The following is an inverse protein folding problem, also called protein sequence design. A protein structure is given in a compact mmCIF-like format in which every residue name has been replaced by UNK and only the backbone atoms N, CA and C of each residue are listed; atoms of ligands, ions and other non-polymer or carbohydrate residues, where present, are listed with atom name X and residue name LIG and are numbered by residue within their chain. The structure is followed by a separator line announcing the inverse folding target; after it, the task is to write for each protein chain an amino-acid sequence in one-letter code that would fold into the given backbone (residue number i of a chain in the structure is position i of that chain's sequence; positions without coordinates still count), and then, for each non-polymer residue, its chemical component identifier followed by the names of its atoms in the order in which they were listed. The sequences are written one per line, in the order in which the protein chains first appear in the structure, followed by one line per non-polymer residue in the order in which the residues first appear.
data_IF_145599065039
#
_entry.id   IF_145599065039
#
_cell.length_a   1.000
_cell.length_b   1.000
_cell.length_c   1.000
_cell.angle_alpha   90.00
_cell.angle_beta   90.00
_cell.angle_gamma   90.00
#
_symmetry.space_group_name_H-M   'P 1'
#
loop_
_entity.id
_entity.type
_entity.pdbx_description
1 polymer ?
#
# COMPACT_ATOMS: atom_id res chain seq x y z
N UNK A 1 -27.24 3.43 -22.82
CA UNK A 1 -27.23 3.74 -21.62
C UNK A 1 -26.16 2.81 -20.66
N UNK A 2 -25.21 3.48 -19.92
CA UNK A 2 -23.74 2.67 -19.46
C UNK A 2 -24.77 1.78 -18.15
N UNK A 3 -23.85 0.68 -18.28
CA UNK A 3 -24.17 -0.73 -17.18
C UNK A 3 -24.41 0.08 -15.87
N UNK A 4 -24.88 0.14 -15.15
CA UNK A 4 -24.19 0.39 -13.56
C UNK A 4 -23.17 -0.32 -12.84
N UNK A 5 -23.44 -1.07 -13.28
CA UNK A 5 -21.29 -1.75 -13.16
C UNK A 5 -20.02 -0.73 -13.82
N UNK A 6 -20.61 -0.04 -14.90
CA UNK A 6 -19.69 1.10 -15.67
C UNK A 6 -19.47 2.22 -14.73
N UNK A 7 -20.53 2.47 -14.51
CA UNK A 7 -20.72 4.00 -13.71
C UNK A 7 -20.01 3.38 -12.33
N UNK A 8 -20.14 2.52 -11.36
CA UNK A 8 -19.26 2.11 -10.17
C UNK A 8 -18.21 1.98 -10.21
N UNK A 9 -17.78 1.22 -11.23
CA UNK A 9 -16.32 1.08 -11.28
C UNK A 9 -15.22 2.52 -11.83
N UNK A 10 -16.45 3.58 -12.71
CA UNK A 10 -16.04 4.71 -12.71
C UNK A 10 -15.44 5.75 -11.51
N UNK A 11 -16.61 5.70 -10.86
CA UNK A 11 -17.01 6.34 -9.54
C UNK A 11 -15.73 5.88 -7.90
N UNK A 12 -15.56 4.51 -8.62
CA UNK A 12 -14.37 4.11 -7.58
C UNK A 12 -12.98 4.36 -8.41
N UNK A 13 -12.61 4.43 -9.68
CA UNK A 13 -11.73 5.03 -10.14
C UNK A 13 -11.10 6.30 -10.08
N UNK A 14 -12.43 7.21 -10.12
CA UNK A 14 -12.43 8.79 -9.57
C UNK A 14 -11.84 8.67 -8.39
N UNK A 15 -12.62 8.04 -7.19
CA UNK A 15 -12.13 7.83 -6.18
C UNK A 15 -10.81 7.80 -5.56
N UNK A 16 -10.10 6.70 -5.88
CA UNK A 16 -8.71 6.36 -5.82
C UNK A 16 -7.98 7.28 -6.38
N UNK A 17 -7.93 7.68 -7.62
CA UNK A 17 -6.98 9.29 -8.38
C UNK A 17 -7.09 10.58 -7.23
N UNK A 18 -8.72 10.67 -6.89
CA UNK A 18 -8.53 11.92 -5.97
C UNK A 18 -7.97 11.57 -4.77
N UNK A 19 -7.86 10.43 -3.58
CA UNK A 19 -7.24 9.93 -2.60
C UNK A 19 -5.73 10.00 -2.74
N UNK A 20 -5.61 9.48 -4.09
CA UNK A 20 -4.12 9.17 -4.33
C UNK A 20 -3.03 11.16 -3.91
N UNK A 21 -4.32 11.86 -4.75
CA UNK A 21 -3.75 12.99 -5.08
C UNK A 21 -3.69 14.04 -3.64
N UNK A 22 -4.93 13.68 -2.73
CA UNK A 22 -5.11 14.07 -1.32
C UNK A 22 -4.16 13.27 -0.32
N UNK A 23 -3.65 12.53 -0.57
CA UNK A 23 -2.50 11.68 0.42
C UNK A 23 -1.00 11.94 -0.34
N UNK A 24 -1.08 12.03 -1.37
CA UNK A 24 0.15 12.17 -1.62
C UNK A 24 0.52 13.83 -1.38
N UNK A 25 -0.45 14.79 -1.70
CA UNK A 25 -0.75 16.27 -1.83
C UNK A 25 -0.12 16.66 0.05
N UNK A 26 -1.10 16.17 0.45
CA UNK A 26 -0.92 16.56 2.27
C UNK A 26 0.33 16.09 2.67
N UNK A 27 0.26 14.70 2.15
CA UNK A 27 2.22 14.38 2.82
C UNK A 27 2.83 14.78 2.54
N UNK A 28 3.21 15.52 1.16
CA UNK A 28 4.21 15.96 0.37
C UNK A 28 4.91 18.19 1.27
N UNK A 29 3.34 18.44 1.53
CA UNK A 29 3.34 19.70 2.09
C UNK A 29 3.59 19.46 3.38
N UNK A 30 3.15 18.47 4.25
CA UNK A 30 3.82 17.97 5.70
C UNK A 30 5.07 17.75 6.00
N UNK A 31 5.93 17.13 4.52
CA UNK A 31 7.42 16.80 4.35
C UNK A 31 7.91 17.52 4.06
N UNK A 32 7.68 18.95 3.96
CA UNK A 32 8.25 20.45 3.85
C UNK A 32 8.43 21.24 5.09
N UNK A 33 8.02 20.75 6.09
CA UNK A 33 7.77 21.04 7.15
C UNK A 33 8.50 20.90 8.55
N UNK A 34 8.25 19.27 8.69
CA UNK A 34 8.52 18.34 9.18
C UNK A 34 8.63 16.49 8.74
N UNK A 35 9.73 15.84 9.72
CA UNK A 35 9.65 14.56 8.58
C UNK A 35 9.39 13.59 10.47
N UNK A 36 8.78 14.13 11.01
CA UNK A 36 8.67 13.69 12.73
C UNK A 36 8.56 12.52 12.25
N UNK A 37 8.23 10.89 13.06
CA UNK A 37 7.43 10.24 12.85
C UNK A 37 7.53 9.76 11.81
N UNK A 38 8.21 9.75 10.41
CA UNK A 38 8.91 9.23 9.43
C UNK A 38 10.09 8.73 8.98
N UNK A 39 9.53 7.39 8.24
CA UNK A 39 10.95 6.86 8.10
C UNK A 39 11.21 6.62 6.39
N UNK A 40 12.71 6.67 5.71
CA UNK A 40 13.05 6.18 4.66
C UNK A 40 12.76 5.20 4.40
N UNK A 41 12.54 4.66 4.72
CA UNK A 41 12.35 2.39 4.57
C UNK A 41 11.06 2.43 4.25
N UNK A 42 10.37 3.37 5.06
CA UNK A 42 8.43 3.03 5.41
C UNK A 42 7.93 3.32 3.77
N UNK A 43 8.21 4.75 3.51
CA UNK A 43 8.21 5.26 2.03
C UNK A 43 8.50 4.54 0.80
N UNK A 44 10.24 3.63 1.21
CA UNK A 44 10.52 2.55 -0.09
C UNK A 44 9.71 2.02 0.08
N UNK A 45 9.79 1.23 1.41
CA UNK A 45 8.21 -0.03 0.87
C UNK A 45 7.56 -0.27 0.65
N UNK A 46 6.66 1.18 1.18
CA UNK A 46 5.48 0.96 0.25
C UNK A 46 5.41 1.56 -1.38
N UNK A 47 6.19 2.02 -2.00
CA UNK A 47 6.68 2.37 -3.20
C UNK A 47 7.38 0.85 -3.46
N UNK A 48 7.54 0.02 -3.25
CA UNK A 48 8.68 -1.09 -4.04
C UNK A 48 6.97 -1.79 -3.83
N UNK A 49 6.22 -2.04 -2.87
CA UNK A 49 5.07 -2.81 -2.77
C UNK A 49 3.81 -2.46 -4.17
N UNK A 50 3.81 -0.78 -4.40
CA UNK A 50 2.70 -0.06 -5.43
C UNK A 50 3.83 -0.53 -6.51
N UNK A 51 4.79 -0.39 -6.80
CA UNK A 51 5.79 -1.11 -8.53
C UNK A 51 5.51 -2.02 -8.51
N UNK A 52 5.39 -2.96 -7.74
CA UNK A 52 5.19 -4.81 -7.67
C UNK A 52 3.44 -4.43 -8.40
N UNK A 53 2.93 -4.38 -7.85
CA UNK A 53 1.15 -4.12 -8.01
C UNK A 53 0.79 -3.59 -8.86
N UNK A 54 2.05 -2.36 -9.49
CA UNK A 54 1.72 -1.57 -10.69
C UNK A 54 1.95 -2.82 -11.96
N UNK A 55 3.39 -3.53 -11.59
CA UNK A 55 3.97 -4.23 -13.17
C UNK A 55 2.22 -5.78 -13.01
N UNK A 56 2.07 -5.98 -11.75
CA UNK A 56 1.02 -7.24 -11.78
C UNK A 56 -0.62 -6.72 -12.45
N UNK A 57 -0.62 -5.54 -12.80
CA UNK A 57 -1.96 -4.58 -13.08
C UNK A 57 -1.73 -4.31 -14.41
N UNK A 58 -0.28 -4.39 -14.87
CA UNK A 58 0.29 -3.85 -15.96
C UNK A 58 -0.09 -5.35 -17.06
N UNK A 59 0.53 -6.48 -16.74
CA UNK A 59 0.70 -7.67 -17.10
C UNK A 59 -1.14 -7.94 -16.94
N UNK A 60 -1.80 -7.75 -16.20
CA UNK A 60 -3.64 -8.61 -16.24
C UNK A 60 -3.58 -7.46 -16.89
N UNK A 61 -3.94 -6.34 -17.45
CA UNK A 61 -4.50 -5.68 -18.72
C UNK A 61 -3.59 -6.07 -19.93
N UNK A 62 -2.47 -6.21 -20.60
CA UNK A 62 -1.97 -6.46 -21.52
C UNK A 62 -2.68 -8.27 -21.54
N UNK A 63 -2.99 -9.12 -20.64
CA UNK A 63 -3.21 -10.34 -21.27
C UNK A 63 -4.92 -10.05 -21.03
N UNK A 64 -5.46 -9.35 -21.02
CA UNK A 64 -7.04 -9.37 -20.99
C UNK A 64 -7.20 -7.90 -20.91
N UNK A 65 -7.01 -7.23 -22.19
CA UNK A 65 -7.75 -5.56 -22.12
C UNK A 65 -9.13 -5.09 -21.49
N UNK A 66 -9.10 -4.63 -20.91
CA UNK A 66 -10.24 -4.02 -20.37
C UNK A 66 -10.71 -2.57 -19.53
N UNK A 67 -11.52 -1.84 -19.59
CA UNK A 67 -11.49 -0.79 -19.30
C UNK A 67 -11.23 -0.51 -17.54
N UNK A 68 -11.50 -1.88 -16.55
CA UNK A 68 -11.42 -1.20 -15.62
C UNK A 68 -10.20 -2.16 -15.15
N UNK A 69 -9.70 -3.11 -16.16
CA UNK A 69 -7.96 -3.07 -15.92
C UNK A 69 -7.02 -2.15 -16.29
N UNK A 70 -7.28 -1.13 -17.67
CA UNK A 70 -6.66 0.23 -17.32
C UNK A 70 -6.82 1.02 -16.18
N UNK A 71 -8.13 1.30 -15.32
CA UNK A 71 -8.36 2.17 -14.13
C UNK A 71 -7.63 1.54 -13.18
N UNK A 72 -7.38 0.35 -12.95
CA UNK A 72 -6.57 -0.26 -11.77
C UNK A 72 -5.04 0.51 -12.09
N UNK A 73 -4.54 0.25 -13.72
CA UNK A 73 -3.27 0.88 -13.90
C UNK A 73 -2.87 1.66 -13.92
N UNK A 74 -3.53 3.21 -14.15
CA UNK A 74 -3.38 4.11 -13.71
C UNK A 74 -3.61 4.79 -12.79
N UNK A 75 -4.67 3.77 -11.88
CA UNK A 75 -4.90 4.13 -10.10
C UNK A 75 -3.26 3.51 -9.46
N UNK A 76 -2.95 2.57 -9.70
CA UNK A 76 -1.66 2.49 -9.00
C UNK A 76 -0.56 3.03 -9.63
N UNK A 77 -0.20 3.36 -10.76
CA UNK A 77 0.11 4.60 -11.24
C UNK A 77 0.36 5.57 -10.68
N UNK A 78 -1.05 6.05 -10.41
CA UNK A 78 -0.91 7.49 -9.72
C UNK A 78 -0.51 7.37 -8.04
N UNK A 79 -0.66 6.15 -7.70
CA UNK A 79 0.05 6.21 -6.18
C UNK A 79 1.46 5.98 -6.23
N UNK A 80 1.95 5.50 -6.85
CA UNK A 80 3.29 4.91 -7.05
C UNK A 80 3.82 6.35 -7.17
N UNK A 81 3.75 7.38 -8.39
CA UNK A 81 4.26 8.50 -8.16
C UNK A 81 4.26 9.34 -7.70
N UNK A 82 3.13 9.75 -6.61
CA UNK A 82 2.66 10.32 -5.62
C UNK A 82 3.38 9.82 -4.00
N UNK A 83 3.77 8.55 -4.06
CA UNK A 83 5.12 7.82 -3.28
C UNK A 83 6.11 8.19 -3.37
N UNK A 84 6.40 7.75 -4.70
CA UNK A 84 7.49 7.99 -5.30
C UNK A 84 8.51 9.83 -4.89
N UNK A 85 7.66 10.73 -5.01
CA UNK A 85 7.78 11.80 -5.39
C UNK A 85 7.67 12.47 -3.60
N UNK A 86 6.88 12.06 -2.74
CA UNK A 86 7.22 11.95 -1.24
C UNK A 86 8.55 11.31 -0.68
N UNK A 87 8.54 10.37 -1.20
CA UNK A 87 10.35 9.64 -1.02
C UNK A 87 11.75 10.74 -1.06
N UNK A 88 11.57 10.78 -2.90
CA UNK A 88 12.26 11.88 -3.51
C UNK A 88 12.45 13.41 -2.34
N UNK A 89 11.60 13.65 -2.22
CA UNK A 89 11.53 14.99 -1.24
C UNK A 89 12.28 14.65 -0.34
N UNK A 90 12.11 13.82 0.30
CA UNK A 90 12.36 12.93 2.11
C UNK A 90 13.79 13.25 1.79
N UNK A 91 14.11 12.33 1.00
CA UNK A 91 15.80 12.74 0.68
C UNK A 91 16.41 13.53 0.21
N UNK A 92 15.87 14.54 -0.62
CA UNK A 92 16.36 15.79 -1.14
C UNK A 92 16.24 16.60 0.09
N UNK A 93 15.34 17.27 0.67
CA UNK A 93 15.48 17.33 2.37
C UNK A 93 16.28 16.88 2.88
N UNK A 94 17.04 15.93 3.15
CA UNK A 94 18.03 15.15 4.06
C UNK A 94 17.71 15.81 5.92
N UNK A 95 16.31 15.67 5.83
CA UNK A 95 16.07 16.04 7.18
C UNK A 95 16.11 14.61 8.13
N UNK A 96 15.57 13.70 7.41
CA UNK A 96 15.59 11.95 7.48
C UNK A 96 16.91 11.25 7.39
N UNK A 97 17.52 10.81 8.47
CA UNK A 97 18.77 10.23 7.72
C UNK A 97 18.32 8.37 8.50
N UNK A 98 18.89 8.08 7.43
CA UNK A 98 18.80 6.39 7.45
C UNK A 98 18.95 5.89 9.37
N UNK A 99 18.17 5.85 9.91
CA UNK A 99 18.53 5.24 11.44
C UNK A 99 17.76 3.77 11.97
N UNK A 100 18.23 3.47 12.69
CA UNK A 100 18.03 2.16 14.05
C UNK A 100 16.37 1.78 13.59
N UNK A 101 15.74 2.43 13.13
CA UNK A 101 13.86 1.66 12.81
C UNK A 101 14.34 1.70 11.66
N UNK A 102 14.96 2.26 10.91
CA UNK A 102 14.74 2.18 9.15
C UNK A 102 15.77 0.88 9.27
N UNK A 103 16.68 0.33 10.11
CA UNK A 103 17.66 -0.93 10.29
C UNK A 103 16.35 -1.81 10.71
N UNK A 104 15.77 -1.74 11.44
CA UNK A 104 14.61 -2.74 11.89
C UNK A 104 13.55 -3.09 11.40
N UNK A 105 13.61 -2.15 10.25
CA UNK A 105 11.93 -2.38 9.23
C UNK A 105 12.91 -3.23 8.03
N UNK A 106 13.86 -2.60 7.56
CA UNK A 106 14.67 -3.24 6.52
C UNK A 106 15.12 -5.09 7.18
N UNK A 107 15.39 -5.26 8.24
CA UNK A 107 15.72 -6.64 8.76
C UNK A 107 13.91 -7.45 8.57
N UNK A 108 13.48 -7.04 9.46
CA UNK A 108 11.74 -7.78 9.62
C UNK A 108 11.68 -7.95 8.10
N UNK A 109 11.53 -6.77 7.04
CA UNK A 109 11.18 -7.22 5.34
C UNK A 109 11.84 -8.37 5.13
N UNK A 110 13.53 -8.29 5.38
CA UNK A 110 13.84 -9.48 4.75
C UNK A 110 13.68 -10.43 5.35
N UNK A 111 13.46 -10.79 6.53
CA UNK A 111 13.07 -11.89 7.25
C UNK A 111 11.70 -12.31 6.66
N UNK A 112 10.67 -11.31 6.74
CA UNK A 112 9.76 -11.80 6.46
C UNK A 112 9.36 -12.29 4.65
N UNK A 113 10.40 -12.04 3.76
CA UNK A 113 10.60 -12.42 2.21
C UNK A 113 11.27 -13.99 2.29
N UNK A 114 12.24 -13.62 3.64
CA UNK A 114 12.66 -15.45 3.20
C UNK A 114 11.37 -16.23 3.83
N UNK A 115 10.82 -15.92 4.65
CA UNK A 115 9.62 -16.95 5.68
C UNK A 115 8.93 -16.67 4.18
N UNK A 116 8.24 -16.38 3.57
CA UNK A 116 7.11 -16.38 2.54
C UNK A 116 8.19 -16.88 1.26
N UNK A 117 9.36 -17.34 1.08
CA UNK A 117 10.03 -17.89 0.50
C UNK A 117 10.22 -19.49 0.95
N UNK A 118 10.98 -19.73 1.92
CA UNK A 118 10.86 -20.70 2.69
C UNK A 118 9.52 -22.03 3.06
N UNK A 119 8.50 -20.83 2.71
CA UNK A 119 7.12 -21.07 2.90
C UNK A 119 6.48 -21.72 1.75
N UNK A 120 6.79 -21.15 0.01
CA UNK A 120 6.54 -21.30 -0.54
C UNK A 120 7.57 -22.85 -1.38
N UNK A 121 8.97 -22.48 -1.31
CA UNK A 121 9.34 -23.71 -1.30
C UNK A 121 8.72 -25.08 -0.71
N UNK A 122 8.47 -25.14 0.67
CA UNK A 122 8.29 -26.15 1.67
C UNK A 122 6.96 -26.67 0.80
N UNK A 123 5.70 -26.13 0.17
CA UNK A 123 4.78 -26.37 0.03
C UNK A 123 4.73 -26.46 -1.84
N UNK A 124 5.95 -26.26 -2.49
CA UNK A 124 5.96 -26.62 -3.99
C UNK A 124 5.23 -25.22 -4.35
N UNK A 125 5.33 -23.80 -3.93
CA UNK A 125 4.50 -23.29 -4.94
C UNK A 125 5.51 -22.25 -5.63
N UNK A 126 4.82 -22.11 -6.64
CA UNK A 126 5.78 -20.85 -7.46
C UNK A 126 5.72 -19.63 -6.76
N UNK A 127 6.61 -18.59 -7.49
CA UNK A 127 6.63 -17.21 -6.87
C UNK A 127 5.81 -16.37 -7.52
N UNK A 128 4.86 -16.87 -8.53
CA UNK A 128 3.58 -16.15 -8.92
C UNK A 128 2.36 -16.85 -8.46
N UNK A 129 2.41 -17.99 -6.95
CA UNK A 129 1.70 -18.35 -6.67
C UNK A 129 0.75 -17.25 -5.95
N UNK A 130 -0.73 -16.99 -5.39
CA UNK A 130 -1.30 -15.75 -4.93
C UNK A 130 -0.89 -15.35 -3.17
N UNK A 131 -0.88 -16.80 -2.75
CA UNK A 131 -0.41 -17.06 -1.18
C UNK A 131 0.86 -16.24 -1.86
N UNK A 132 1.66 -16.86 -2.14
CA UNK A 132 3.44 -15.95 -2.24
C UNK A 132 3.01 -14.60 -2.41
N UNK A 133 2.10 -13.82 -3.44
CA UNK A 133 2.06 -13.10 -3.57
C UNK A 133 1.80 -11.85 -2.66
N UNK A 134 0.62 -12.18 -1.67
CA UNK A 134 0.09 -12.08 -0.94
C UNK A 134 1.07 -11.54 0.22
N UNK A 135 1.78 -12.85 0.64
CA UNK A 135 2.73 -12.68 1.48
C UNK A 135 4.05 -11.94 1.42
N UNK A 136 4.72 -11.42 -0.01
CA UNK A 136 5.68 -10.10 -0.18
C UNK A 136 4.49 -8.92 -0.18
N UNK A 137 2.99 -9.18 -0.30
CA UNK A 137 2.29 -7.61 0.05
C UNK A 137 2.21 -7.38 1.64
N UNK A 138 1.86 -8.27 2.46
CA UNK A 138 2.04 -7.88 3.71
C UNK A 138 3.42 -7.62 4.33
N UNK A 139 4.78 -8.13 3.72
CA UNK A 139 6.27 -7.61 4.24
C UNK A 139 6.54 -6.57 3.83
N UNK A 140 6.23 -5.82 2.27
CA UNK A 140 6.54 -4.42 1.60
C UNK A 140 5.49 -3.53 2.78
N UNK A 141 4.31 -3.66 3.03
CA UNK A 141 3.29 -2.84 3.60
C UNK A 141 3.06 -2.66 4.69
N UNK A 142 2.64 -3.91 5.60
CA UNK A 142 2.29 -4.45 7.13
C UNK A 142 3.43 -4.19 7.80
N UNK A 143 4.99 -5.27 7.58
CA UNK A 143 5.51 -4.78 8.48
C UNK A 143 6.37 -3.50 8.81
N UNK A 144 6.77 -2.62 7.29
CA UNK A 144 6.81 -1.49 7.22
C UNK A 144 5.94 -0.41 8.29
N UNK A 145 4.60 -0.42 8.05
CA UNK A 145 3.48 0.19 8.70
C UNK A 145 3.55 -0.15 10.47
N UNK A 146 3.70 -1.72 10.51
CA UNK A 146 4.23 -1.73 12.63
C UNK A 146 5.71 -1.09 12.98
N UNK A 147 6.30 -1.23 12.15
CA UNK A 147 7.80 -0.70 12.90
C UNK A 147 7.47 1.14 12.47
N UNK A 148 6.93 1.74 11.47
CA UNK A 148 6.38 3.31 11.49
C UNK A 148 5.46 3.81 12.82
N UNK A 149 4.10 2.98 13.37
CA UNK A 149 3.65 2.81 14.46
C UNK A 149 4.16 2.97 15.62
N UNK A 150 5.79 2.30 15.52
CA UNK A 150 6.55 2.23 16.77
C UNK A 150 6.79 3.62 16.84
N UNK A 151 7.56 3.80 15.49
CA UNK A 151 8.36 5.28 15.45
C UNK A 151 7.55 6.37 16.15
N UNK A 152 6.27 6.26 15.51
CA UNK A 152 5.89 7.76 15.99
C UNK A 152 5.28 7.30 17.59
N UNK A 153 4.78 6.60 18.10
CA UNK A 153 4.95 6.30 19.33
C UNK A 153 6.02 6.87 20.48
N UNK A 154 7.11 6.87 19.50
CA UNK A 154 8.40 6.94 20.56
C UNK A 154 8.98 8.33 20.06
N UNK A 155 8.74 9.01 19.10
CA UNK A 155 9.05 10.53 18.52
C UNK A 155 8.23 11.02 18.06
N UNK A 156 6.58 11.35 18.29
CA UNK A 156 5.78 11.80 17.40
C UNK A 156 5.22 11.45 16.50
N UNK A 157 4.30 11.78 15.56
CA UNK A 157 3.67 11.62 14.37
C UNK A 157 3.14 12.75 13.51
N UNK A 158 4.31 14.16 13.77
CA UNK A 158 3.63 15.35 13.23
C UNK A 158 3.88 15.15 11.80
N UNK A 159 5.15 14.52 10.91
CA UNK A 159 5.38 14.37 10.09
C UNK A 159 4.47 13.69 8.83
N UNK A 160 3.43 12.68 9.67
CA UNK A 160 2.40 11.75 8.93
C UNK A 160 1.02 12.67 8.90
N UNK A 161 1.06 13.27 7.56
CA UNK A 161 -0.65 14.22 7.54
C UNK A 161 -1.99 13.20 7.49
N UNK A 162 -2.92 14.04 8.25
CA UNK A 162 -3.89 13.86 8.98
C UNK A 162 -4.88 13.43 7.66
N UNK A 163 -4.94 14.03 6.72
CA UNK A 163 -5.77 13.70 5.29
C UNK A 163 -4.81 12.45 4.46
N UNK A 164 -3.62 12.23 4.58
CA UNK A 164 -2.97 10.88 4.13
C UNK A 164 -3.79 9.72 5.21
N UNK A 165 -3.87 9.88 6.35
CA UNK A 165 -4.12 8.82 6.98
C UNK A 165 -5.54 8.39 6.56
N UNK A 166 -6.26 9.38 6.42
CA UNK A 166 -7.83 9.55 6.28
C UNK A 166 -7.86 8.90 4.80
N UNK A 167 -7.67 9.65 3.62
CA UNK A 167 -7.35 9.03 2.39
C UNK A 167 -6.60 7.32 2.28
N UNK A 168 -6.35 6.86 3.35
CA UNK A 168 -5.82 5.60 3.17
C UNK A 168 -6.74 4.67 4.02
N UNK A 169 -7.50 5.04 5.10
CA UNK A 169 -8.40 4.07 5.26
C UNK A 169 -9.34 4.30 4.35
N UNK A 170 -9.73 5.29 3.65
CA UNK A 170 -10.94 5.26 2.72
C UNK A 170 -10.47 4.54 1.19
N UNK A 171 -9.21 4.20 0.77
CA UNK A 171 -8.47 3.92 -0.08
C UNK A 171 -8.31 2.50 0.08
N UNK A 172 -8.10 1.95 1.18
CA UNK A 172 -8.18 0.62 1.54
C UNK A 172 -9.60 -0.40 1.62
N UNK A 173 -10.28 0.42 2.17
CA UNK A 173 -11.86 -0.32 2.45
C UNK A 173 -12.73 0.26 1.18
N UNK A 174 -12.16 0.68 0.21
CA UNK A 174 -12.83 0.96 -0.96
C UNK A 174 -12.56 -0.27 -2.14
N UNK A 175 -11.19 -0.44 -1.89
CA UNK A 175 -10.35 -2.08 -2.87
C UNK A 175 -10.83 -2.68 -2.15
N UNK A 176 -11.22 -3.04 -0.67
CA UNK A 176 -11.96 -4.24 0.07
C UNK A 176 -13.45 -3.98 -0.47
N UNK A 177 -14.09 -3.16 -0.49
CA UNK A 177 -15.07 -3.13 -0.97
C UNK A 177 -15.53 -3.74 -2.39
N UNK A 178 -14.56 -3.44 -3.56
CA UNK A 178 -14.88 -3.92 -4.70
C UNK A 178 -13.96 -5.14 -4.87
N UNK A 179 -13.24 -5.54 -4.38
CA UNK A 179 -12.84 -7.41 -4.19
C UNK A 179 -14.21 -7.75 -3.30
N UNK A 180 -14.89 -7.59 -2.62
CA UNK A 180 -16.17 -8.15 -2.01
C UNK A 180 -17.01 -8.25 -3.24
N UNK A 181 -17.17 -7.33 -4.10
CA UNK A 181 -17.85 -7.33 -5.15
C UNK A 181 -17.57 -8.40 -5.74
N UNK A 182 -16.27 -8.15 -6.53
CA UNK A 182 -15.72 -9.22 -7.17
C UNK A 182 -16.11 -11.48 -6.70
N UNK A 183 -15.83 -11.29 -5.01
CA UNK A 183 -16.22 -12.39 -4.79
C UNK A 183 -17.23 -12.70 -5.06
N UNK A 184 -18.77 -12.15 -4.48
CA UNK A 184 -19.69 -12.27 -5.20
C UNK A 184 -20.12 -12.00 -6.30
N UNK A 185 -19.42 -11.36 -7.11
CA UNK A 185 -19.73 -12.25 -8.48
C UNK A 185 -18.94 -13.55 -9.31
N UNK A 186 -17.98 -13.51 -8.76
CA UNK A 186 -17.29 -14.96 -9.20
C UNK A 186 -16.84 -15.83 -8.64
N UNK A 187 -16.96 -15.79 -7.21
CA UNK A 187 -16.92 -16.93 -5.72
C UNK A 187 -15.07 -16.60 -5.25
N UNK A 188 -14.97 -17.04 -4.23
CA UNK A 188 -13.95 -17.70 -3.44
C UNK A 188 -12.89 -18.24 -3.94
N UNK A 189 -12.26 -17.69 -4.96
CA UNK A 189 -11.04 -18.15 -5.53
C UNK A 189 -9.48 -18.00 -4.60
N UNK A 190 -8.89 -18.76 -5.11
CA UNK A 190 -7.71 -18.26 -4.15
C UNK A 190 -7.07 -17.21 -4.54
N UNK A 191 -7.13 -16.65 -5.82
CA UNK A 191 -6.70 -14.89 -5.63
C UNK A 191 -7.38 -14.17 -5.04
N UNK A 192 -8.55 -14.67 -4.89
CA UNK A 192 -9.39 -13.42 -4.31
C UNK A 192 -9.53 -13.26 -2.92
N UNK A 193 -9.02 -14.47 -2.12
CA UNK A 193 -8.39 -15.26 -1.14
C UNK A 193 -7.55 -14.37 -0.21
N UNK A 194 -6.15 -14.35 -1.36
CA UNK A 194 -4.84 -14.00 -1.04
C UNK A 194 -4.76 -12.42 -0.72
N UNK A 195 -5.55 -11.56 -2.14
CA UNK A 195 -5.70 -10.28 -1.95
C UNK A 195 -6.61 -9.62 -0.88
N UNK A 196 -7.20 -10.29 -0.69
CA UNK A 196 -8.59 -9.73 1.17
C UNK A 196 -7.48 -9.60 1.79
N UNK A 197 -6.45 -10.88 2.02
CA UNK A 197 -5.67 -10.74 3.65
C UNK A 197 -4.78 -9.95 2.98
N UNK A 198 -4.37 -9.72 2.37
CA UNK A 198 -3.05 -8.66 2.40
C UNK A 198 -4.15 -7.22 2.27
N UNK A 199 -5.13 -6.86 1.91
CA UNK A 199 -6.01 -5.63 2.26
C UNK A 199 -6.36 -5.64 3.71
N UNK A 200 -6.79 -6.65 4.50
CA UNK A 200 -7.02 -6.64 5.86
C UNK A 200 -5.86 -6.76 6.37
N UNK A 201 -4.61 -7.10 6.02
CA UNK A 201 -3.42 -6.61 6.94
C UNK A 201 -3.20 -5.45 6.91
N UNK A 202 -3.61 -4.88 5.30
CA UNK A 202 -2.89 -3.36 5.59
C UNK A 202 -3.48 -2.28 6.18
N UNK A 203 -5.12 -2.93 6.14
CA UNK A 203 -5.70 -1.94 7.02
C UNK A 203 -5.38 -1.92 8.60
N UNK A 204 -5.57 -3.24 8.96
CA UNK A 204 -5.11 -3.94 10.35
C UNK A 204 -4.01 -2.99 10.75
N UNK A 205 -3.07 -3.22 9.90
CA UNK A 205 -1.66 -2.34 10.31
C UNK A 205 -1.56 -0.57 10.06
N UNK A 206 -2.71 -0.30 9.10
CA UNK A 206 -2.88 1.07 8.89
C UNK A 206 -3.21 1.90 10.04
N UNK A 207 -4.51 1.35 10.68
CA UNK A 207 -5.15 1.40 12.25
C UNK A 207 -4.14 1.37 13.40
N UNK A 208 -3.36 0.47 13.44
CA UNK A 208 -2.01 0.85 14.36
C UNK A 208 -1.42 2.18 13.83
N UNK A 209 -1.23 2.25 12.95
CA UNK A 209 -0.39 3.66 12.88
C UNK A 209 -1.58 5.14 12.73
N UNK A 210 -2.75 4.76 13.00
CA UNK A 210 -3.54 5.64 13.03
C UNK A 210 -3.84 6.21 14.32
N UNK A 211 -3.58 4.84 15.36
CA UNK A 211 -3.80 4.98 16.36
C UNK A 211 -2.63 5.70 17.41
N UNK A 212 -1.30 5.30 16.63
CA UNK A 212 0.01 5.62 17.24
C UNK A 212 -0.31 7.24 16.68
N UNK A 213 -0.90 7.68 15.66
CA UNK A 213 -0.61 8.94 15.32
C UNK A 213 -1.79 10.06 16.58
N UNK A 214 -2.56 9.70 16.85
CA UNK A 214 -3.34 10.19 17.82
C UNK A 214 -2.81 10.31 18.92
N UNK A 215 -2.16 9.39 19.52
CA UNK A 215 -1.57 9.49 21.00
C UNK A 215 -0.24 9.64 21.28
N UNK A 216 0.45 9.85 20.04
CA UNK A 216 2.00 10.38 19.95
C UNK A 216 2.25 11.65 19.31
#
# INVERSE_FOLDING_TARGET
MRNAKQLTADAFFVLQITLALVSGGSQFQRLLTTSQGVNVSWLACWLTFLVINLDLTIWAHRSRPSRVTRQTVLTYAAWTLVIAANLALLLWRGTEQWDGKDTVTAVMVGLGLLFTLLYARGRGLGLTDPLVNAGFGMCFIGLPQLTLAYKIFTVGGEGLAGAMLLAGHIGIITRLGQLLFAIREAGWDRNRQAAALSELANEGTWLLVTVAWLVG
#
